data_IF_977474061995
#
_entry.id   IF_977474061995
#
_cell.length_a   1.000
_cell.length_b   1.000
_cell.length_c   1.000
_cell.angle_alpha   90.00
_cell.angle_beta   90.00
_cell.angle_gamma   90.00
#
_symmetry.space_group_name_H-M   'P 1'
#
loop_
_entity.id
_entity.type
_entity.pdbx_description
1 polymer ?
#
# COMPACT_ATOMS: atom_id res chain seq x y z
N UNK A 1 -4.73 6.65 14.96
CA UNK A 1 -5.94 6.33 13.60
C UNK A 1 -5.26 7.52 13.29
N UNK A 2 -4.41 7.18 12.28
CA UNK A 2 -3.94 8.46 10.78
C UNK A 2 -5.28 8.09 10.25
N UNK A 3 -6.73 9.13 10.82
CA UNK A 3 -7.73 9.26 9.78
C UNK A 3 -7.94 9.80 8.55
N UNK A 4 -6.62 10.44 8.24
CA UNK A 4 -6.23 10.88 7.18
C UNK A 4 -4.79 10.84 6.03
N UNK A 5 -4.41 9.89 5.66
CA UNK A 5 -3.20 9.41 4.57
C UNK A 5 -3.29 10.42 3.91
N UNK A 6 -2.72 11.29 3.74
CA UNK A 6 -2.97 12.33 2.31
C UNK A 6 -1.84 11.65 1.04
N UNK A 7 -2.59 11.39 0.23
CA UNK A 7 -1.83 10.74 -1.01
C UNK A 7 -1.74 11.71 -1.58
N UNK A 8 0.17 11.78 -1.93
CA UNK A 8 1.03 12.63 -2.49
C UNK A 8 0.59 12.64 -4.12
N UNK A 9 -0.31 14.12 -4.45
CA UNK A 9 -0.98 14.18 -5.71
C UNK A 9 0.54 14.37 -6.93
N UNK A 10 0.76 13.47 -7.04
CA UNK A 10 2.16 13.57 -8.50
C UNK A 10 0.74 14.27 -9.54
N UNK A 11 1.47 15.42 -10.35
CA UNK A 11 0.94 16.17 -11.13
C UNK A 11 0.70 15.34 -12.60
N UNK A 12 1.45 14.22 -12.83
CA UNK A 12 1.91 13.25 -14.05
C UNK A 12 0.28 12.00 -13.70
N UNK A 13 -0.23 11.73 -12.58
CA UNK A 13 -0.96 10.93 -12.40
C UNK A 13 -2.84 10.93 -13.04
N UNK A 14 -2.65 10.24 -13.68
CA UNK A 14 -3.95 10.45 -14.41
C UNK A 14 -5.76 9.72 -13.37
N UNK A 15 -6.69 10.06 -13.42
CA UNK A 15 -7.48 9.47 -12.92
C UNK A 15 -7.42 8.16 -12.19
N UNK A 16 -7.36 7.01 -13.25
CA UNK A 16 -6.90 5.46 -13.09
C UNK A 16 -5.34 5.03 -12.29
N UNK A 17 -4.44 6.07 -12.14
CA UNK A 17 -3.22 6.08 -11.62
C UNK A 17 -4.10 6.66 -10.01
N UNK A 18 -4.51 7.60 -10.07
CA UNK A 18 -4.96 7.46 -8.72
C UNK A 18 -5.70 6.52 -7.56
N UNK A 19 -6.40 6.01 -8.45
CA UNK A 19 -7.75 4.91 -8.34
C UNK A 19 -6.27 3.73 -7.60
N UNK A 20 -5.33 3.19 -8.48
CA UNK A 20 -4.00 2.40 -8.27
C UNK A 20 -3.71 2.32 -7.18
N UNK A 21 -3.09 3.71 -6.84
CA UNK A 21 -2.10 4.38 -5.90
C UNK A 21 -3.02 3.83 -4.32
N UNK A 22 -4.56 4.44 -4.58
CA UNK A 22 -5.25 4.76 -3.36
C UNK A 22 -5.88 2.96 -3.03
N UNK A 23 -5.93 2.46 -4.08
CA UNK A 23 -6.56 0.38 -3.72
C UNK A 23 -4.67 0.22 -2.91
N UNK A 24 -4.31 0.11 -3.29
CA UNK A 24 -2.99 0.08 -2.51
C UNK A 24 -3.00 0.48 -0.48
N UNK A 25 -2.69 1.56 -0.65
CA UNK A 25 -2.91 1.92 0.58
C UNK A 25 -4.13 1.57 1.24
N UNK A 26 -5.67 1.50 1.07
CA UNK A 26 -6.39 0.69 1.49
C UNK A 26 -6.65 -0.33 1.90
N UNK A 27 -5.78 -1.67 1.32
CA UNK A 27 -5.37 -2.84 1.19
C UNK A 27 -4.31 -3.11 2.31
N UNK A 28 -3.10 -2.05 2.62
CA UNK A 28 -2.47 -2.31 3.40
C UNK A 28 -3.01 -1.53 4.71
N UNK A 29 -3.80 -0.85 5.15
CA UNK A 29 -4.40 -0.60 5.99
C UNK A 29 -5.50 -1.47 6.10
N UNK A 30 -6.13 -2.50 6.15
CA UNK A 30 -6.99 -3.12 5.91
C UNK A 30 -6.20 -4.13 6.89
N UNK A 31 -4.52 -4.23 6.35
CA UNK A 31 -4.19 -5.50 6.98
C UNK A 31 -3.91 -5.45 8.28
N UNK A 32 -3.72 -3.79 8.86
CA UNK A 32 -3.45 -3.75 10.36
C UNK A 32 -4.92 -3.73 10.87
N UNK A 33 -6.31 -3.04 10.36
CA UNK A 33 -7.58 -3.14 11.21
C UNK A 33 -8.31 -4.49 11.17
N UNK A 34 -7.94 -5.74 10.27
CA UNK A 34 -8.88 -6.83 10.84
C UNK A 34 -7.99 -7.84 9.36
N UNK A 35 -7.06 -7.47 8.82
CA UNK A 35 -6.62 -8.20 7.88
C UNK A 35 -7.51 -8.12 6.09
N UNK A 36 -6.56 -8.30 5.27
CA UNK A 36 -7.08 -8.81 3.68
C UNK A 36 -6.78 -9.56 3.00
N UNK A 37 -7.12 -9.76 1.84
CA UNK A 37 -6.76 -11.06 0.76
C UNK A 37 -5.77 -10.76 0.27
N UNK A 38 -5.27 -12.01 0.29
CA UNK A 38 -3.63 -11.96 -0.14
C UNK A 38 -3.24 -11.55 -1.52
N UNK A 39 -4.65 -11.83 -2.10
CA UNK A 39 -4.75 -11.40 -3.95
C UNK A 39 -5.00 -10.42 -4.23
N UNK A 40 -5.81 -9.47 -3.31
CA UNK A 40 -6.27 -8.63 -3.18
C UNK A 40 -4.98 -7.30 -2.93
N UNK A 41 -4.29 -7.68 -2.05
CA UNK A 41 -2.72 -6.96 -1.62
C UNK A 41 -1.78 -7.30 -2.90
N UNK A 42 -1.73 -8.16 -3.24
CA UNK A 42 -0.78 -8.30 -4.57
C UNK A 42 -1.33 -7.89 -6.24
N UNK A 43 -2.49 -7.89 -6.21
CA UNK A 43 -3.02 -7.08 -7.47
C UNK A 43 -2.64 -5.71 -7.29
N UNK A 44 -3.37 -4.89 -5.92
CA UNK A 44 -3.27 -3.85 -5.61
C UNK A 44 -1.54 -3.40 -5.67
N UNK A 45 -0.48 -4.02 -5.66
CA UNK A 45 0.87 -4.10 -5.38
C UNK A 45 1.33 -3.74 -6.92
N UNK A 46 0.38 -4.66 -7.84
CA UNK A 46 1.08 -4.97 -9.29
C UNK A 46 0.59 -3.28 -9.72
N UNK A 47 -0.58 -3.48 -9.39
CA UNK A 47 -1.14 -1.84 -9.87
C UNK A 47 -0.57 -0.70 -9.84
N UNK A 48 0.24 -0.55 -8.53
CA UNK A 48 0.64 0.68 -8.15
C UNK A 48 2.27 0.26 -8.62
N UNK A 49 2.72 -0.99 -8.71
CA UNK A 49 3.68 -1.03 -9.37
C UNK A 49 4.09 -0.38 -10.93
N UNK A 50 2.94 -0.52 -11.47
CA UNK A 50 3.28 0.29 -12.74
C UNK A 50 2.74 1.49 -12.76
N UNK A 51 2.04 2.13 -11.60
CA UNK A 51 2.42 3.37 -11.73
C UNK A 51 3.56 4.32 -11.12
N UNK A 52 3.88 3.35 -10.52
CA UNK A 52 5.64 3.97 -9.98
C UNK A 52 6.32 3.10 -10.13
N UNK A 53 7.20 3.12 -11.04
CA UNK A 53 7.83 1.65 -11.73
C UNK A 53 9.54 1.98 -10.59
N UNK A 54 9.74 3.21 -10.21
CA UNK A 54 10.71 3.13 -10.32
C UNK A 54 11.03 3.29 -8.30
N UNK A 55 11.54 1.78 -7.85
CA UNK A 55 12.12 1.23 -6.66
C UNK A 55 12.41 2.24 -5.75
N UNK A 56 12.97 3.26 -5.62
CA UNK A 56 13.72 4.83 -5.15
C UNK A 56 12.49 5.41 -4.56
N UNK A 57 11.95 6.05 -5.38
CA UNK A 57 10.19 6.42 -5.96
C UNK A 57 9.03 5.73 -4.96
N UNK A 58 8.86 4.27 -4.91
CA UNK A 58 8.15 3.34 -4.24
C UNK A 58 8.67 3.54 -2.65
N UNK A 59 10.19 3.52 -2.12
CA UNK A 59 10.56 3.31 -0.75
C UNK A 59 10.48 5.15 -0.38
N UNK A 60 10.43 5.91 -1.03
CA UNK A 60 10.11 7.61 -0.94
C UNK A 60 8.60 7.47 0.12
N UNK A 61 7.96 7.30 -1.21
CA UNK A 61 6.05 6.76 -0.78
C UNK A 61 5.96 6.01 0.18
N UNK A 62 6.58 5.16 0.20
CA UNK A 62 6.51 3.89 1.98
C UNK A 62 6.85 4.84 3.27
N UNK A 63 8.01 5.62 2.81
CA UNK A 63 8.48 6.76 3.80
C UNK A 63 7.33 7.57 4.35
N UNK A 64 6.51 7.96 3.66
CA UNK A 64 5.30 9.54 3.55
C UNK A 64 4.48 8.67 4.39
N UNK A 65 4.55 7.64 3.59
CA UNK A 65 2.79 6.86 4.38
C UNK A 65 3.64 6.45 5.58
N UNK A 66 4.75 5.66 5.99
CA UNK A 66 4.81 5.26 7.22
C UNK A 66 4.83 6.25 8.15
N UNK A 67 5.49 7.59 7.83
CA UNK A 67 5.75 8.31 8.77
C UNK A 67 4.31 9.18 9.03
N UNK A 68 3.22 9.09 7.83
CA UNK A 68 1.32 9.82 8.28
C UNK A 68 0.87 8.74 9.00
N UNK A 69 1.08 7.37 8.79
CA UNK A 69 -0.13 6.31 9.44
C UNK A 69 0.85 5.13 10.39
N UNK A 70 2.09 5.35 10.76
CA UNK A 70 2.92 4.10 11.60
C UNK A 70 2.89 2.77 10.50
N UNK A 71 2.69 2.68 9.66
CA UNK A 71 2.25 1.52 9.13
C UNK A 71 3.37 1.25 7.56
N UNK A 72 4.07 0.07 7.61
CA UNK A 72 4.86 0.09 6.11
C UNK A 72 4.28 -0.55 5.08
N UNK A 73 4.51 -0.32 4.15
CA UNK A 73 4.08 -0.77 2.84
C UNK A 73 4.85 -2.20 2.46
N UNK A 74 5.85 -1.89 2.64
CA UNK A 74 6.93 -2.95 2.43
C UNK A 74 6.96 -3.61 3.39
N UNK A 75 6.73 -3.86 4.35
CA UNK A 75 6.89 -5.09 5.71
C UNK A 75 5.14 -5.06 5.43
N UNK A 76 4.34 -4.83 4.98
CA UNK A 76 3.19 -5.75 4.86
C UNK A 76 3.37 -6.02 3.58
N UNK A 77 3.74 -5.85 2.26
CA UNK A 77 3.79 -7.23 1.38
C UNK A 77 5.36 -7.78 1.49
N UNK A 78 5.91 -7.66 2.99
CA UNK A 78 7.02 -9.12 3.35
C UNK A 78 6.45 -10.21 3.64
N UNK A 79 5.34 -9.71 4.46
CA UNK A 79 4.75 -10.79 5.02
C UNK A 79 3.54 -10.84 4.38
N UNK A 80 2.53 -10.63 2.99
CA UNK A 80 2.18 -11.46 2.13
C UNK A 80 2.95 -12.39 1.06
N UNK A 81 4.51 -12.22 0.82
CA UNK A 81 5.32 -13.03 -0.12
C UNK A 81 4.79 -14.72 0.64
N UNK A 82 5.00 -14.52 2.29
CA UNK A 82 4.92 -15.70 2.96
C UNK A 82 3.90 -16.38 3.17
N UNK A 83 2.73 -15.37 3.20
CA UNK A 83 1.40 -15.80 3.77
C UNK A 83 0.60 -16.81 4.08
N UNK A 84 -0.68 -16.79 4.16
CA UNK A 84 -2.34 -17.58 4.00
C UNK A 84 -3.03 -16.48 3.02
N UNK A 85 -3.97 -17.30 2.87
CA UNK A 85 -5.23 -16.64 1.77
C UNK A 85 -5.49 -15.23 2.36
N UNK A 86 -5.29 -15.29 3.55
CA UNK A 86 -5.24 -13.80 4.14
C UNK A 86 -4.42 -13.09 5.02
N UNK A 87 -3.68 -12.13 4.78
CA UNK A 87 -2.67 -11.07 5.27
C UNK A 87 -3.17 -10.42 6.59
N UNK A 88 -2.83 -10.40 7.90
CA UNK A 88 -3.02 -9.89 9.31
C UNK A 88 -1.87 -9.34 9.92
N UNK A 89 -1.58 -8.41 10.40
CA UNK A 89 -0.63 -8.14 11.64
C UNK A 89 -1.46 -8.37 12.42
N UNK A 90 -1.05 -9.48 13.36
CA UNK A 90 -1.42 -9.58 14.83
C UNK A 90 -0.57 -8.63 15.71
N UNK A 91 -0.74 -7.85 16.38
CA UNK A 91 -0.18 -7.21 17.41
C UNK A 91 -0.32 -8.19 18.40
#
# INVERSE_FOLDING_TARGET
MADNYQLPIDGNWDVNDMIAVSNLVDAVLQVYEGGCDRARLLDAHQQFSQVIPSKAEQKRFDRDFEEQTGHSIYQTMKLTANGNNRVIVSD
#
